data_IF_508142722252
#
_entry.id   IF_508142722252
#
_cell.length_a   1.000
_cell.length_b   1.000
_cell.length_c   1.000
_cell.angle_alpha   90.00
_cell.angle_beta   90.00
_cell.angle_gamma   90.00
#
_symmetry.space_group_name_H-M   'P 1'
#
loop_
_entity.id
_entity.type
_entity.pdbx_description
1 polymer ?
#
# COMPACT_ATOMS: atom_id res chain seq x y z
N UNK A 1 -6.37 -10.19 -16.11
CA UNK A 1 -5.95 -10.62 -15.29
C UNK A 1 -4.82 -9.85 -14.44
N UNK A 2 -4.99 -9.45 -13.10
CA UNK A 2 -4.11 -8.84 -12.59
C UNK A 2 -3.03 -9.75 -12.25
N UNK A 3 -1.57 -9.06 -12.28
CA UNK A 3 -0.51 -9.78 -12.03
C UNK A 3 -0.63 -9.64 -10.61
N UNK A 4 0.16 -10.65 -9.49
CA UNK A 4 0.66 -10.03 -8.40
C UNK A 4 1.33 -9.06 -8.09
N UNK A 5 0.77 -7.86 -7.38
CA UNK A 5 1.38 -6.86 -6.92
C UNK A 5 2.40 -7.30 -5.84
N UNK A 6 2.50 -8.62 -5.22
CA UNK A 6 3.29 -9.15 -3.60
C UNK A 6 3.64 -10.23 -4.06
N UNK A 7 4.02 -10.33 -5.16
CA UNK A 7 5.04 -11.56 -5.75
C UNK A 7 6.61 -11.54 -5.00
N UNK A 8 7.27 -9.87 -4.58
CA UNK A 8 8.25 -10.16 -3.96
C UNK A 8 8.04 -10.90 -2.15
N UNK A 9 6.80 -11.01 -1.79
CA UNK A 9 6.40 -11.07 -0.01
C UNK A 9 5.58 -12.26 -0.14
N UNK A 10 4.73 -12.67 -1.54
CA UNK A 10 3.91 -13.62 -1.34
C UNK A 10 3.83 -14.64 -2.56
N UNK A 11 3.51 -15.85 -2.15
CA UNK A 11 3.76 -16.44 -4.16
C UNK A 11 2.07 -16.47 -4.68
N UNK A 12 2.02 -16.32 -5.83
CA UNK A 12 0.63 -15.95 -6.57
C UNK A 12 -0.26 -16.83 -6.04
N UNK A 13 -0.28 -17.84 -5.44
CA UNK A 13 -1.29 -18.93 -5.16
C UNK A 13 -2.14 -18.20 -3.64
N UNK A 14 -0.82 -17.77 -3.03
CA UNK A 14 -1.12 -17.18 -1.34
C UNK A 14 -1.78 -15.67 -2.00
N UNK A 15 -1.37 -14.92 -2.83
CA UNK A 15 -2.22 -14.31 -3.05
C UNK A 15 -3.60 -13.61 -3.61
N UNK A 16 -4.09 -15.16 -4.60
CA UNK A 16 -4.87 -15.44 -4.88
C UNK A 16 -5.87 -15.63 -3.38
N UNK A 17 -5.44 -16.70 -3.27
CA UNK A 17 -6.35 -17.25 -1.88
C UNK A 17 -6.89 -16.17 -0.82
N UNK A 18 -5.83 -15.25 -0.47
CA UNK A 18 -6.22 -13.99 0.17
C UNK A 18 -6.83 -13.33 -0.78
N UNK A 19 -7.24 -12.70 -2.07
CA UNK A 19 -8.28 -11.98 -2.67
C UNK A 19 -9.64 -12.71 -2.72
N UNK A 20 -9.66 -14.65 -3.37
CA UNK A 20 -10.59 -15.16 -3.04
C UNK A 20 -11.49 -14.63 -1.81
N UNK A 21 -10.72 -14.78 -0.42
CA UNK A 21 -11.27 -14.66 0.69
C UNK A 21 -11.46 -13.58 1.25
N UNK A 22 -11.35 -12.55 -0.05
CA UNK A 22 -11.42 -11.07 1.17
C UNK A 22 -10.53 -10.82 1.89
N UNK A 23 -9.56 -11.46 2.35
CA UNK A 23 -8.44 -11.20 3.30
C UNK A 23 -7.45 -10.04 2.90
N UNK A 24 -7.91 -9.12 2.01
CA UNK A 24 -6.77 -8.28 1.88
C UNK A 24 -7.67 -6.66 1.39
N UNK A 25 -7.53 -6.33 2.42
CA UNK A 25 -7.64 -4.68 2.39
C UNK A 25 -7.66 -4.18 0.88
N UNK A 26 -8.46 -3.74 -0.09
CA UNK A 26 -8.52 -2.93 -1.13
C UNK A 26 -7.31 -1.58 -1.23
N UNK A 27 -7.40 -0.74 0.56
CA UNK A 27 -7.27 0.10 0.39
C UNK A 27 -5.58 0.24 1.24
N UNK A 28 -4.91 -1.24 1.42
CA UNK A 28 -3.60 -1.44 1.75
C UNK A 28 -3.07 -1.87 0.45
N UNK A 29 -3.65 -2.91 -0.46
CA UNK A 29 -2.84 -2.83 -1.93
C UNK A 29 -2.99 -1.41 -2.30
N UNK A 30 -3.67 -0.30 -2.23
CA UNK A 30 -3.50 0.69 -2.94
C UNK A 30 -2.54 1.56 -2.20
N UNK A 31 -2.26 1.40 -0.87
CA UNK A 31 -1.65 2.21 -0.20
C UNK A 31 0.40 1.89 -0.63
N UNK A 32 -0.11 0.36 -0.88
CA UNK A 32 1.68 -0.60 -0.92
C UNK A 32 1.98 0.19 -2.60
N UNK A 33 1.10 0.21 -3.36
CA UNK A 33 1.40 0.67 -4.90
C UNK A 33 2.05 2.44 -4.81
N UNK A 34 1.58 3.13 -3.98
CA UNK A 34 1.36 4.52 -3.88
C UNK A 34 2.58 4.49 -3.19
N UNK A 35 3.29 3.79 -1.99
CA UNK A 35 4.54 3.87 -1.53
C UNK A 35 5.89 3.32 -2.64
N UNK A 36 5.59 1.97 -3.14
CA UNK A 36 6.49 1.74 -4.32
C UNK A 36 6.54 2.65 -5.34
N UNK A 37 5.71 3.36 -5.78
CA UNK A 37 5.80 4.75 -6.88
C UNK A 37 6.62 5.45 -6.09
N UNK A 38 6.28 6.20 -5.03
CA UNK A 38 7.10 7.21 -4.40
C UNK A 38 8.63 6.56 -4.71
N UNK A 39 8.70 5.70 -3.68
CA UNK A 39 10.01 4.81 -3.55
C UNK A 39 10.98 4.52 -4.86
N UNK A 40 10.31 4.70 -6.02
CA UNK A 40 11.22 4.64 -7.38
C UNK A 40 11.32 6.05 -7.74
N UNK A 41 10.48 6.97 -7.52
CA UNK A 41 10.83 8.13 -8.10
C UNK A 41 11.40 9.59 -6.93
N UNK A 42 11.67 8.73 -5.68
CA UNK A 42 12.46 10.14 -4.74
C UNK A 42 13.52 10.71 -4.90
N UNK A 43 14.40 9.70 -5.62
CA UNK A 43 15.78 10.12 -5.68
C UNK A 43 15.58 10.91 -7.15
N UNK A 44 15.01 11.00 -7.95
CA UNK A 44 14.79 11.40 -9.18
C UNK A 44 14.43 13.17 -9.50
N UNK A 45 13.20 13.20 -8.78
CA UNK A 45 12.35 14.30 -8.63
C UNK A 45 11.92 14.80 -7.14
N UNK A 46 11.52 15.77 -6.79
CA UNK A 46 11.21 16.53 -5.92
C UNK A 46 9.72 15.89 -5.17
N UNK A 47 9.67 16.07 -3.89
CA UNK A 47 8.48 15.25 -3.04
C UNK A 47 6.61 15.98 -3.97
N UNK A 48 6.96 17.15 -4.02
CA UNK A 48 5.88 17.62 -5.04
C UNK A 48 5.45 17.20 -5.42
N UNK A 49 6.35 16.97 -6.59
CA UNK A 49 6.11 16.79 -8.01
C UNK A 49 5.46 14.90 -7.67
N UNK A 50 6.15 14.64 -7.00
CA UNK A 50 6.09 12.64 -7.27
C UNK A 50 4.33 12.70 -6.73
N UNK A 51 4.14 13.76 -5.41
CA UNK A 51 2.87 13.30 -5.48
C UNK A 51 1.55 14.06 -6.19
N UNK A 52 1.75 15.52 -7.27
CA UNK A 52 0.77 15.32 -8.59
C UNK A 52 0.72 14.20 -8.88
N UNK A 53 2.10 13.39 -9.58
CA UNK A 53 2.08 12.39 -10.53
C UNK A 53 1.32 11.09 -9.79
N UNK A 54 1.03 10.76 -8.63
CA UNK A 54 0.55 9.71 -7.53
C UNK A 54 -1.06 10.45 -8.25
N UNK A 55 -1.41 11.63 -7.91
CA UNK A 55 -2.63 12.06 -7.61
C UNK A 55 -3.43 12.08 -9.30
N UNK A 56 -2.54 11.77 -10.23
CA UNK A 56 -2.83 11.76 -11.77
C UNK A 56 -3.05 10.08 -11.56
N UNK A 57 -2.78 9.11 -11.10
CA UNK A 57 -3.05 8.01 -11.03
C UNK A 57 -4.33 7.66 -9.95
N UNK A 58 -4.47 8.24 -9.22
CA UNK A 58 -5.73 8.39 -8.19
C UNK A 58 -5.87 9.47 -7.31
N UNK A 59 -6.82 10.31 -9.00
CA UNK A 59 -7.97 11.45 -8.79
C UNK A 59 -8.45 11.75 -7.20
N UNK A 60 -9.02 10.88 -6.95
CA UNK A 60 -10.06 10.74 -5.48
C UNK A 60 -9.02 11.40 -4.56
N UNK A 61 -7.63 10.67 -4.27
CA UNK A 61 -6.81 10.72 -3.22
C UNK A 61 -6.64 12.47 -3.27
N UNK A 62 -6.77 13.52 -1.87
CA UNK A 62 -6.08 14.53 -1.90
C UNK A 62 -4.51 14.57 -1.43
N UNK A 63 -3.95 15.72 -1.31
CA UNK A 63 -2.08 15.92 -1.45
C UNK A 63 -2.27 15.61 0.18
N UNK A 64 -2.70 16.21 1.10
CA UNK A 64 -2.14 15.46 2.75
C UNK A 64 -2.89 13.67 2.66
N UNK A 65 -3.69 13.30 1.93
CA UNK A 65 -3.65 11.68 1.92
C UNK A 65 -2.95 10.77 1.13
N UNK A 66 -2.35 11.88 0.27
CA UNK A 66 -1.11 11.08 -0.58
C UNK A 66 0.52 11.09 0.55
N UNK A 67 0.42 12.19 0.82
CA UNK A 67 1.51 12.66 2.19
C UNK A 67 1.55 11.49 3.28
N UNK A 68 0.04 11.00 3.85
CA UNK A 68 -0.19 10.26 5.12
C UNK A 68 0.43 9.15 4.39
N UNK A 69 0.01 8.12 3.47
CA UNK A 69 0.48 7.24 2.99
C UNK A 69 1.74 7.20 2.89
N UNK A 70 2.72 8.17 1.95
CA UNK A 70 3.50 7.88 1.54
C UNK A 70 4.91 7.98 3.27
N UNK A 71 4.56 8.88 4.16
CA UNK A 71 5.41 8.89 5.70
C UNK A 71 4.59 7.90 7.04
N UNK A 72 3.31 7.92 6.51
CA UNK A 72 3.23 7.06 7.38
C UNK A 72 2.68 5.46 7.20
N UNK A 73 3.85 4.82 7.39
CA UNK A 73 3.54 3.08 7.50
C UNK A 73 2.24 2.54 8.58
N UNK A 74 1.62 1.78 8.21
CA UNK A 74 0.24 1.18 8.93
C UNK A 74 1.47 0.07 9.73
N UNK A 75 1.41 0.49 10.74
CA UNK A 75 2.81 -0.78 11.65
C UNK A 75 3.13 0.14 12.70
N UNK A 76 3.26 1.19 12.60
CA UNK A 76 3.78 1.62 14.46
C UNK A 76 3.13 1.84 15.37
N UNK A 77 1.83 1.00 15.03
CA UNK A 77 0.79 0.43 16.07
C UNK A 77 1.22 -1.21 16.15
N UNK A 78 1.75 -1.77 17.06
CA UNK A 78 2.11 -3.18 17.44
C UNK A 78 1.10 -3.41 16.65
N UNK A 79 0.56 -4.69 16.09
CA UNK A 79 -0.36 -5.76 15.71
C UNK A 79 0.04 -6.78 17.03
N UNK A 80 -0.55 -6.22 18.05
CA UNK A 80 -0.51 -7.12 19.61
C UNK A 80 -1.51 -8.41 19.21
N UNK A 81 -0.57 -9.35 19.01
CA UNK A 81 -0.89 -10.99 18.79
C UNK A 81 -1.40 -11.62 19.78
N UNK A 82 -1.38 -11.38 20.73
CA UNK A 82 -1.86 -11.69 21.93
C UNK A 82 -3.61 -11.31 22.02
N UNK A 83 -3.79 -10.46 21.35
CA UNK A 83 -5.62 -9.66 21.27
C UNK A 83 -6.32 -10.25 20.93
N UNK A 84 -5.41 -11.96 19.76
CA UNK A 84 -6.52 -12.52 19.00
C UNK A 84 -6.57 -13.86 19.98
N UNK A 85 -5.26 -14.36 20.76
CA UNK A 85 -5.63 -15.51 21.59
C UNK A 85 -6.12 -15.58 22.84
N UNK A 86 -6.83 -14.76 22.94
CA UNK A 86 -7.64 -14.40 24.48
C UNK A 86 -8.92 -13.96 24.03
N UNK A 87 -9.45 -14.05 22.53
CA UNK A 87 -10.82 -13.67 22.33
C UNK A 87 -11.77 -15.52 22.17
#
# INVERSE_FOLDING_TARGET
MMQNPLRNHLSDDTFKFLIENNLLREKGIRDFYIRKKFNQLKNDYPTYVIIEMIQEDYPYLQYETVRKIIYQKPGAKEFDINSILTA
#
